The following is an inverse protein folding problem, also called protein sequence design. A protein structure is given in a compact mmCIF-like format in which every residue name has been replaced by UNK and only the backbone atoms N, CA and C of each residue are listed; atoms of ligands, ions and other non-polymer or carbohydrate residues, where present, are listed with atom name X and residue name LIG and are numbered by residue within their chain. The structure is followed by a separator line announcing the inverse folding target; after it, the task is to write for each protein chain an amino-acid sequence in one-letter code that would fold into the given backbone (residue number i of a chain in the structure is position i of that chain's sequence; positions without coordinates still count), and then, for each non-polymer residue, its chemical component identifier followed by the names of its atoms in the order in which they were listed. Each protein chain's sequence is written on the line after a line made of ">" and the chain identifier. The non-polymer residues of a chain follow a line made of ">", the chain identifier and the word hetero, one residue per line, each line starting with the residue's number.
data_IF_895462711315
#
_entry.id   IF_895462711315
#
_cell.length_a   1.000
_cell.length_b   1.000
_cell.length_c   1.000
_cell.angle_alpha   90.00
_cell.angle_beta   90.00
_cell.angle_gamma   90.00
#
_symmetry.space_group_name_H-M   'P 1'
#
loop_
_entity.id
_entity.type
_entity.pdbx_description
1 polymer ?
#
# COMPACT_ATOMS: atom_id res chain seq x y z
N UNK A 1 3.86 -23.13 -21.63
CA UNK A 1 3.77 -23.06 -19.41
C UNK A 1 2.38 -22.44 -18.93
N UNK A 2 2.05 -23.07 -18.08
CA UNK A 2 0.68 -22.48 -17.55
C UNK A 2 1.53 -20.95 -16.79
N UNK A 3 0.00 -19.81 -17.24
CA UNK A 3 0.94 -18.80 -16.60
C UNK A 3 0.69 -18.89 -14.89
N UNK A 4 1.77 -18.31 -14.21
CA UNK A 4 2.22 -18.73 -12.87
C UNK A 4 1.30 -17.93 -11.94
N UNK A 5 0.04 -18.05 -11.12
CA UNK A 5 -0.55 -17.37 -9.98
C UNK A 5 0.25 -16.56 -9.06
N UNK A 6 0.32 -15.39 -9.09
CA UNK A 6 0.67 -14.70 -7.77
C UNK A 6 -0.58 -14.25 -7.23
N UNK A 7 -1.00 -14.64 -5.65
CA UNK A 7 -1.86 -13.95 -5.02
C UNK A 7 -1.52 -12.64 -4.30
N UNK A 8 -2.43 -11.57 -4.48
CA UNK A 8 -2.70 -10.73 -3.93
C UNK A 8 -3.28 -10.40 -2.56
N UNK A 9 -2.87 -10.87 -1.39
CA UNK A 9 -3.15 -10.20 -0.41
C UNK A 9 -4.37 -9.06 0.39
N UNK A 10 -5.54 -9.08 -0.33
CA UNK A 10 -6.03 -7.51 0.52
C UNK A 10 -7.96 -7.57 0.16
N UNK A 11 -8.12 -7.37 1.33
CA UNK A 11 -9.64 -6.66 1.45
C UNK A 11 -10.25 -5.69 0.89
N UNK A 12 -9.24 -4.35 0.73
CA UNK A 12 -9.98 -3.49 0.10
C UNK A 12 -9.93 -3.59 -1.66
N UNK A 13 -11.28 -3.56 -2.04
CA UNK A 13 -11.73 -3.41 -3.06
C UNK A 13 -10.87 -2.47 -3.95
N UNK A 14 -10.34 -1.23 -3.83
CA UNK A 14 -9.58 0.01 -4.50
C UNK A 14 -8.53 -0.72 -4.49
N UNK A 15 -7.88 -1.11 -3.96
CA UNK A 15 -6.49 -1.46 -4.00
C UNK A 15 -6.66 -2.66 -4.84
N UNK A 16 -6.96 -3.57 -4.84
CA UNK A 16 -7.23 -4.46 -5.89
C UNK A 16 -7.55 -3.85 -7.62
N UNK A 17 -8.61 -3.00 -7.19
CA UNK A 17 -8.70 -2.14 -8.83
C UNK A 17 -7.54 -1.82 -9.17
N UNK A 18 -6.63 -1.28 -8.73
CA UNK A 18 -5.49 0.45 -8.58
C UNK A 18 -4.30 -0.91 -9.47
N UNK A 19 -4.31 -2.39 -8.39
CA UNK A 19 -3.38 -3.33 -8.96
C UNK A 19 -3.38 -4.03 -10.37
N UNK A 20 -5.09 -4.34 -10.57
CA UNK A 20 -5.47 -5.21 -11.70
C UNK A 20 -5.18 -3.92 -12.92
N UNK A 21 -5.34 -2.42 -12.56
CA UNK A 21 -5.00 -1.61 -13.92
C UNK A 21 -3.84 -1.50 -14.25
N UNK A 22 -3.02 -1.19 -13.04
CA UNK A 22 -1.55 -1.27 -13.31
C UNK A 22 -0.78 -2.52 -13.95
N UNK A 23 -1.07 -3.97 -13.20
CA UNK A 23 -0.32 -5.44 -14.23
C UNK A 23 -1.43 -5.17 -15.34
N UNK A 24 -2.23 -5.15 -15.91
CA UNK A 24 -3.02 -5.34 -17.05
C UNK A 24 -2.04 -5.22 -17.83
N UNK A 25 -2.25 -6.21 -18.72
CA UNK A 25 -1.24 -6.10 -19.75
C UNK A 25 -1.49 -4.93 -20.93
N UNK A 26 -0.30 -4.35 -21.25
CA UNK A 26 -0.74 -3.29 -22.70
C UNK A 26 -1.20 -4.27 -23.61
N UNK A 27 -2.13 -3.42 -24.42
CA UNK A 27 -2.95 -3.95 -25.82
C UNK A 27 -1.85 -4.92 -26.93
N UNK A 28 -0.80 -5.35 -25.89
CA UNK A 28 -0.10 -5.68 -27.16
C UNK A 28 -0.22 -7.63 -26.92
N UNK A 29 -0.35 -8.25 -28.45
CA UNK A 29 -0.70 -9.51 -27.88
C UNK A 29 0.64 -10.84 -27.31
N UNK A 30 1.00 -10.56 -26.42
CA UNK A 30 1.59 -11.02 -25.52
C UNK A 30 0.93 -11.68 -24.53
N UNK A 31 0.63 -13.30 -24.65
CA UNK A 31 0.19 -13.85 -23.16
C UNK A 31 0.97 -13.29 -22.12
N UNK A 32 -0.15 -13.15 -20.71
CA UNK A 32 0.28 -12.75 -19.75
C UNK A 32 1.23 -13.74 -19.04
N UNK A 33 2.13 -12.90 -18.27
CA UNK A 33 3.33 -13.66 -17.79
C UNK A 33 2.42 -14.66 -16.77
N UNK A 34 1.61 -14.17 -15.74
CA UNK A 34 0.97 -14.53 -14.42
C UNK A 34 -0.10 -13.58 -14.33
N UNK A 35 -1.17 -14.94 -13.66
CA UNK A 35 -2.61 -14.35 -13.20
C UNK A 35 -2.80 -13.97 -11.71
N UNK A 36 -3.18 -12.77 -12.10
CA UNK A 36 -3.84 -12.21 -10.54
C UNK A 36 -4.20 -12.67 -9.66
N UNK A 37 -4.50 -13.23 -8.59
CA UNK A 37 -5.47 -14.09 -7.81
C UNK A 37 -5.41 -13.42 -6.47
N UNK A 38 -6.52 -12.92 -6.17
CA UNK A 38 -6.90 -12.39 -4.96
C UNK A 38 -7.36 -12.74 -3.83
N UNK A 39 -6.97 -12.43 -2.49
CA UNK A 39 -7.37 -13.14 -1.17
C UNK A 39 -7.17 -12.26 -0.23
N UNK A 40 -8.35 -12.36 0.37
CA UNK A 40 -8.50 -11.67 1.86
C UNK A 40 -8.44 -12.58 3.34
N UNK A 41 -7.34 -12.15 3.91
CA UNK A 41 -6.50 -12.76 5.28
C UNK A 41 -6.81 -11.80 6.36
N UNK A 42 -7.03 -12.51 6.99
CA UNK A 42 -6.92 -12.21 8.63
C UNK A 42 -5.30 -12.01 9.30
N UNK A 43 -4.83 -11.00 8.80
CA UNK A 43 -3.35 -10.66 9.06
C UNK A 43 -3.35 -9.65 10.49
N UNK A 44 -2.39 -9.77 11.22
CA UNK A 44 -1.82 -8.93 11.88
C UNK A 44 -1.47 -7.57 11.86
N UNK A 45 -1.91 -6.53 12.72
CA UNK A 45 -2.07 -4.91 12.13
C UNK A 45 -0.61 -4.62 12.66
N UNK A 46 0.33 -5.18 12.56
CA UNK A 46 1.67 -4.63 13.08
C UNK A 46 1.46 -2.77 12.47
N UNK A 47 2.66 -2.33 13.81
CA UNK A 47 2.74 -0.95 13.42
C UNK A 47 4.54 -0.99 13.83
N UNK A 48 4.77 -0.27 13.20
CA UNK A 48 6.50 0.29 13.71
C UNK A 48 6.94 1.59 12.63
N UNK A 49 7.41 2.26 12.95
CA UNK A 49 7.84 2.78 12.08
C UNK A 49 8.94 2.75 10.88
N UNK A 50 9.24 1.53 10.93
CA UNK A 50 9.85 1.17 9.63
C UNK A 50 8.57 0.53 8.58
N UNK A 51 8.41 0.88 7.30
CA UNK A 51 7.45 0.34 6.61
C UNK A 51 7.64 -0.75 5.99
N UNK A 52 9.54 -1.35 5.84
CA UNK A 52 9.28 -2.45 5.04
C UNK A 52 9.40 -3.46 6.36
N UNK A 53 9.48 -3.32 7.52
CA UNK A 53 9.42 -4.09 8.34
C UNK A 53 7.66 -4.78 8.95
N UNK A 54 7.29 -3.57 8.83
CA UNK A 54 5.51 -3.85 8.89
C UNK A 54 5.18 -4.45 7.56
N UNK A 55 5.57 -4.41 6.08
CA UNK A 55 4.97 -5.16 4.84
C UNK A 55 5.59 -6.62 5.26
N UNK A 56 6.71 -6.71 5.60
CA UNK A 56 8.04 -7.53 5.54
C UNK A 56 6.86 -8.61 6.92
N UNK A 57 6.82 -8.60 7.54
CA UNK A 57 5.68 -8.87 8.93
C UNK A 57 4.56 -9.83 7.87
N UNK A 58 3.63 -8.76 7.57
CA UNK A 58 2.55 -9.18 6.92
C UNK A 58 2.34 -9.96 5.81
N UNK A 59 4.15 -9.74 4.75
CA UNK A 59 3.96 -10.74 3.81
C UNK A 59 5.01 -12.11 4.23
N UNK A 60 5.34 -12.65 5.87
CA UNK A 60 5.73 -13.91 6.27
C UNK A 60 4.40 -14.36 6.49
N UNK A 61 3.71 -13.87 7.19
CA UNK A 61 2.31 -13.88 7.90
C UNK A 61 1.24 -14.77 6.73
N UNK A 62 1.47 -13.71 5.69
CA UNK A 62 0.30 -14.18 4.14
C UNK A 62 0.83 -15.32 3.83
N UNK A 63 1.83 -15.59 3.68
CA UNK A 63 2.74 -16.85 2.53
C UNK A 63 2.62 -18.01 4.05
N UNK A 64 2.78 -17.72 4.97
CA UNK A 64 3.06 -19.04 5.84
C UNK A 64 1.21 -19.61 5.87
N UNK A 65 0.09 -18.67 5.57
CA UNK A 65 -1.71 -19.28 5.30
C UNK A 65 -1.34 -19.76 4.41
N UNK A 66 -0.95 -18.97 3.35
CA UNK A 66 -1.07 -19.61 1.95
C UNK A 66 -0.68 -20.65 1.55
N UNK A 67 -0.14 -21.02 1.88
CA UNK A 67 0.76 -22.04 2.16
C UNK A 67 2.34 -22.26 1.43
N UNK A 68 2.94 -23.04 0.94
CA UNK A 68 4.55 -23.50 0.37
C UNK A 68 3.97 -23.25 -1.11
N UNK A 69 5.40 -23.09 -1.74
CA UNK A 69 5.46 -23.12 -3.58
C UNK A 69 4.45 -21.94 -4.18
N UNK A 70 3.46 -21.39 -3.09
CA UNK A 70 2.70 -19.86 -3.96
C UNK A 70 3.05 -18.51 -3.41
N UNK A 71 3.25 -18.44 -5.01
CA UNK A 71 3.54 -16.39 -4.21
C UNK A 71 2.79 -15.55 -4.31
N UNK A 72 3.30 -14.79 -2.99
CA UNK A 72 2.05 -13.83 -2.52
C UNK A 72 2.71 -12.77 -2.36
N UNK A 73 2.01 -11.43 -2.79
CA UNK A 73 2.34 -10.22 -2.10
C UNK A 73 1.10 -9.41 -1.26
N UNK A 74 1.35 -8.24 -0.58
CA UNK A 74 1.13 -7.71 -0.18
C UNK A 74 1.52 -5.97 0.13
N UNK A 75 0.41 -5.22 0.13
CA UNK A 75 0.81 -3.83 -0.35
C UNK A 75 0.06 -2.90 0.76
N UNK A 76 1.17 -2.17 1.49
CA UNK A 76 0.85 -0.77 2.53
C UNK A 76 1.06 0.42 2.16
N UNK A 77 -0.01 1.43 2.58
CA UNK A 77 0.35 3.09 2.42
C UNK A 77 0.45 3.46 3.54
N UNK A 78 1.44 4.40 3.51
CA UNK A 78 1.58 5.10 4.64
C UNK A 78 1.75 6.81 4.19
N UNK A 79 1.03 7.48 4.90
CA UNK A 79 1.30 8.92 4.66
C UNK A 79 1.97 10.19 5.76
N UNK A 80 3.61 10.45 5.14
CA UNK A 80 4.51 10.88 6.09
C UNK A 80 4.51 12.60 6.09
N UNK A 81 4.41 13.06 7.23
CA UNK A 81 4.50 14.85 6.84
C UNK A 81 5.64 15.01 7.10
N UNK A 82 6.50 15.55 6.74
CA UNK A 82 8.25 16.44 6.92
C UNK A 82 7.89 16.63 8.19
N UNK A 83 7.27 17.85 8.61
CA UNK A 83 6.92 18.33 9.53
C UNK A 83 6.95 17.84 10.88
N UNK A 84 6.31 16.41 10.79
CA UNK A 84 5.92 15.17 11.80
C UNK A 84 7.15 14.02 11.60
N UNK A 85 8.33 14.12 10.80
CA UNK A 85 9.32 13.43 10.96
C UNK A 85 8.96 12.02 10.51
N UNK A 86 7.41 11.92 9.32
CA UNK A 86 7.59 10.46 8.62
C UNK A 86 5.95 10.30 9.45
N UNK A 87 5.71 10.95 10.56
CA UNK A 87 4.41 10.95 11.50
C UNK A 87 3.34 11.54 10.43
N UNK A 88 1.94 10.34 10.23
CA UNK A 88 1.62 9.72 11.11
C UNK A 88 2.51 8.32 10.20
N UNK A 89 2.34 8.29 9.56
CA UNK A 89 3.59 6.75 8.57
C UNK A 89 2.46 5.76 8.14
N UNK A 90 2.50 5.09 8.74
CA UNK A 90 1.58 3.20 8.65
C UNK A 90 0.01 4.12 9.45
N UNK A 91 0.83 4.63 10.85
CA UNK A 91 -0.39 4.86 11.72
C UNK A 91 -1.51 5.94 10.73
N UNK A 92 -1.41 5.98 9.47
CA UNK A 92 -2.58 7.16 8.81
C UNK A 92 -4.00 6.35 8.88
N UNK A 93 -3.56 5.14 8.52
CA UNK A 93 -5.26 4.46 8.30
C UNK A 93 -6.24 4.79 10.11
N UNK A 94 -5.47 4.44 11.16
CA UNK A 94 -6.23 4.98 12.14
C UNK A 94 -6.42 6.66 12.11
N UNK A 95 -5.48 7.47 12.04
CA UNK A 95 -6.28 8.65 12.01
C UNK A 95 -7.03 9.27 10.66
N UNK A 96 -6.99 8.89 9.85
CA UNK A 96 -8.56 8.63 8.75
C UNK A 96 -9.29 8.16 9.51
N UNK A 97 -9.39 6.93 10.08
CA UNK A 97 -10.58 6.34 10.58
C UNK A 97 -11.02 7.06 12.05
N UNK A 98 -10.29 7.60 12.95
CA UNK A 98 -10.57 8.47 14.12
C UNK A 98 -11.54 9.59 14.20
N UNK A 99 -10.47 10.48 13.18
CA UNK A 99 -10.65 11.81 13.06
C UNK A 99 -11.05 12.18 11.62
N UNK A 100 -10.47 11.74 10.91
CA UNK A 100 -11.04 11.95 9.63
C UNK A 100 -10.06 13.22 8.74
N UNK A 101 -9.72 13.33 7.07
CA UNK A 101 -9.37 14.25 6.65
C UNK A 101 -9.30 15.46 6.85
N UNK A 102 -10.59 15.90 7.30
CA UNK A 102 -10.48 17.64 7.47
C UNK A 102 -9.55 17.78 8.78
N UNK A 103 -9.49 17.16 9.91
CA UNK A 103 -8.58 17.20 10.99
C UNK A 103 -7.41 17.01 10.60
N UNK A 104 -7.27 15.72 9.87
CA UNK A 104 -5.28 15.99 9.14
C UNK A 104 -5.14 17.10 8.83
N UNK A 105 -5.43 17.51 7.92
CA UNK A 105 -5.55 18.76 7.37
C UNK A 105 -5.27 19.76 8.71
N UNK A 106 -6.41 20.24 9.19
CA UNK A 106 -6.32 21.19 10.47
C UNK A 106 -4.72 21.17 11.09
N UNK A 107 -4.00 19.27 11.74
CA UNK A 107 -3.07 19.10 12.44
C UNK A 107 -1.72 19.87 11.48
N UNK A 108 -2.09 20.32 10.52
CA UNK A 108 -0.84 20.78 9.43
C UNK A 108 -0.75 22.66 9.99
N UNK A 109 -2.34 23.18 9.98
CA UNK A 109 -2.28 24.49 9.84
C UNK A 109 -1.07 25.44 10.56
N UNK A 110 -0.86 25.46 11.69
CA UNK A 110 0.31 25.94 12.66
C UNK A 110 1.57 26.23 12.10
N UNK A 111 1.70 25.38 11.09
CA UNK A 111 2.87 25.10 10.46
C UNK A 111 2.97 25.44 8.98
N UNK A 112 4.67 26.02 8.54
CA UNK A 112 4.81 26.87 7.00
C UNK A 112 4.52 25.52 6.26
N UNK A 113 5.17 24.27 6.89
CA UNK A 113 6.20 22.97 5.71
C UNK A 113 4.57 22.42 5.59
N UNK A 114 3.79 22.43 4.30
CA UNK A 114 2.72 21.60 4.20
C UNK A 114 3.19 20.27 3.35
N UNK A 115 4.96 19.74 3.11
CA UNK A 115 5.32 18.84 2.48
C UNK A 115 5.03 17.46 2.70
N UNK A 116 4.19 16.54 2.16
CA UNK A 116 4.39 14.81 2.43
C UNK A 116 4.45 14.19 1.51
N UNK A 117 4.95 12.71 1.81
CA UNK A 117 5.24 12.03 0.94
C UNK A 117 3.96 10.89 1.02
N UNK A 118 3.41 10.09 0.29
CA UNK A 118 2.70 8.75 0.36
C UNK A 118 3.81 8.36 0.09
N UNK A 119 3.71 6.86 0.87
CA UNK A 119 4.80 5.92 0.83
C UNK A 119 4.42 4.18 0.60
N UNK A 120 4.47 4.18 -0.86
CA UNK A 120 3.33 2.59 -1.01
C UNK A 120 4.58 1.47 -0.88
N UNK A 121 4.53 0.55 0.37
CA UNK A 121 5.07 -0.32 0.43
C UNK A 121 4.37 -2.05 -0.07
N UNK A 122 5.47 -2.14 -1.01
CA UNK A 122 4.98 -3.80 -1.62
C UNK A 122 5.85 -5.00 -0.81
N UNK A 123 5.63 -6.00 -0.33
CA UNK A 123 6.12 -7.12 0.34
C UNK A 123 6.04 -8.62 -0.56
N UNK A 124 6.97 -8.98 -1.47
CA UNK A 124 6.93 -10.17 -1.79
C UNK A 124 7.50 -11.33 -1.66
N UNK A 125 6.68 -12.44 -1.47
CA UNK A 125 7.34 -14.02 -1.21
C UNK A 125 7.30 -14.41 -2.77
N UNK A 126 8.24 -15.27 -3.29
CA UNK A 126 8.41 -15.95 -4.41
C UNK A 126 8.00 -17.57 -4.75
N UNK A 127 7.73 -17.92 -3.22
CA UNK A 127 7.30 -19.03 -3.11
C UNK A 127 8.35 -20.02 -2.81
N UNK A 128 9.46 -19.43 -3.24
CA UNK A 128 10.62 -20.81 -2.74
C UNK A 128 11.41 -20.45 -1.99
N UNK A 129 10.91 -19.22 -1.08
CA UNK A 129 11.28 -18.52 0.19
C UNK A 129 12.25 -17.38 0.79
N UNK A 130 12.12 -17.15 -0.94
CA UNK A 130 12.56 -15.56 -1.03
C UNK A 130 11.77 -14.34 -0.76
N UNK A 131 12.13 -13.43 0.22
CA UNK A 131 11.15 -12.47 0.26
C UNK A 131 11.47 -11.06 -0.11
N UNK A 132 11.35 -10.12 -1.05
CA UNK A 132 11.28 -9.07 -1.43
C UNK A 132 10.69 -7.69 -1.11
N UNK A 133 11.44 -6.71 -0.70
CA UNK A 133 10.36 -5.34 -0.32
C UNK A 133 10.56 -4.30 -1.89
N UNK A 134 9.52 -3.41 -2.13
CA UNK A 134 9.90 -2.52 -3.33
C UNK A 134 8.90 -1.31 -2.71
N UNK A 135 9.72 -0.26 -2.56
CA UNK A 135 8.58 1.22 -2.81
C UNK A 135 8.76 2.36 -3.56
N UNK A 136 7.43 2.81 -3.40
CA UNK A 136 7.21 3.98 -4.47
C UNK A 136 6.74 5.06 -3.41
N UNK A 137 7.02 6.24 -3.91
CA UNK A 137 7.38 7.57 -2.96
C UNK A 137 6.55 8.52 -4.21
N UNK A 138 5.45 8.90 -3.73
CA UNK A 138 5.05 10.07 -4.18
C UNK A 138 5.08 11.34 -3.19
N UNK A 139 6.01 12.22 -3.69
CA UNK A 139 6.11 13.57 -2.49
C UNK A 139 5.09 14.75 -3.47
N UNK A 140 4.64 15.63 -2.35
CA UNK A 140 3.79 16.10 -2.82
C UNK A 140 3.73 17.25 -1.29
N UNK A 141 1.87 18.09 -1.68
CA UNK A 141 1.83 18.83 -0.28
C UNK A 141 0.27 18.78 0.25
N UNK A 142 0.34 18.96 1.63
CA UNK A 142 -0.99 18.81 1.95
C UNK A 142 -1.88 19.80 1.81
N UNK A 143 -3.16 19.89 1.17
CA UNK A 143 -3.75 20.71 0.83
C UNK A 143 -5.14 20.57 1.29
N UNK A 144 -6.03 21.57 1.36
CA UNK A 144 -7.69 21.28 1.42
C UNK A 144 -8.25 21.02 0.53
N UNK A 145 -9.30 20.14 0.99
CA UNK A 145 -10.22 19.30 -0.48
C UNK A 145 -10.81 20.55 -1.21
N UNK A 146 -11.15 21.29 -0.77
CA UNK A 146 -11.88 22.74 -1.80
C UNK A 146 -11.14 23.46 -2.63
N UNK A 147 -9.39 23.41 -2.61
CA UNK A 147 -9.07 23.90 -3.62
C UNK A 147 -7.69 22.97 -4.32
N UNK A 148 -8.22 21.13 -4.34
CA UNK A 148 -7.70 20.60 -5.31
C UNK A 148 -8.92 19.78 -5.53
N UNK A 149 -8.49 20.41 -7.17
CA UNK A 149 -9.30 19.22 -8.34
C UNK A 149 -8.87 17.90 -8.52
N UNK A 150 -7.65 17.37 -8.58
CA UNK A 150 -6.66 16.31 -8.72
C UNK A 150 -6.30 15.45 -8.02
N UNK A 151 -6.20 15.62 -7.03
CA UNK A 151 -5.20 14.33 -5.75
C UNK A 151 -6.49 13.39 -5.34
N UNK A 152 -6.31 12.06 -5.64
CA UNK A 152 -7.23 11.29 -5.08
C UNK A 152 -5.70 10.48 -4.70
N UNK A 153 -5.62 10.74 -3.22
CA UNK A 153 -4.97 9.25 -2.68
C UNK A 153 -6.01 8.64 -2.58
N UNK A 154 -6.00 7.18 -3.09
CA UNK A 154 -7.31 5.78 -2.98
C UNK A 154 -7.04 5.90 -1.62
N UNK A 155 -7.70 6.77 -0.39
CA UNK A 155 -7.49 6.43 0.88
C UNK A 155 -9.03 5.76 0.94
N UNK A 156 -9.60 4.38 0.47
CA UNK A 156 -10.25 3.69 1.21
C UNK A 156 -9.28 2.74 2.25
N UNK A 157 -8.47 3.79 3.38
CA UNK A 157 -7.15 2.90 4.18
C UNK A 157 -8.37 2.09 4.92
#
# INVERSE_FOLDING_TARGET
>A
MAPKEITFITGNANKLKEVQMLLAPEASSIEPTFILVNQELDLDEVQDTDLEEIAMHKCRQAASLVGPNKPVFVEDTALCFDEFNGLPGAYIKWFVKSMGLPKIVKMLEPFENKNAQAVTTIAYADGEGNFHTFQGITRGKIVDRERSTNFWLGCDL
#
